data_IF_890681236700
#
_entry.id   IF_890681236700
#
_cell.length_a   1.000
_cell.length_b   1.000
_cell.length_c   1.000
_cell.angle_alpha   90.00
_cell.angle_beta   90.00
_cell.angle_gamma   90.00
#
_symmetry.space_group_name_H-M   'P 1'
#
loop_
_entity.id
_entity.type
_entity.pdbx_description
1 polymer ?
#
# COMPACT_ATOMS: atom_id res chain seq x y z
N UNK A 1 3.76 29.99 -19.83
CA UNK A 1 2.53 30.08 -21.10
C UNK A 1 1.30 29.39 -20.71
N UNK A 2 0.30 29.45 -20.39
CA UNK A 2 -0.75 28.77 -19.45
C UNK A 2 -1.61 28.20 -20.50
N UNK A 3 -1.52 27.26 -20.99
CA UNK A 3 -2.38 26.60 -22.59
C UNK A 3 -3.11 25.57 -21.46
N UNK A 4 -4.61 25.38 -21.35
CA UNK A 4 -5.78 24.69 -21.12
C UNK A 4 -6.33 23.93 -22.22
N UNK A 5 -6.24 22.62 -21.96
CA UNK A 5 -7.09 21.84 -23.18
C UNK A 5 -7.63 21.03 -22.45
N UNK A 6 -8.98 21.30 -22.95
CA UNK A 6 -10.23 20.28 -22.92
C UNK A 6 -10.51 19.31 -24.20
N UNK A 7 -10.94 18.34 -23.08
CA UNK A 7 -11.25 17.03 -24.20
C UNK A 7 -12.36 16.16 -23.57
N UNK A 8 -13.41 16.42 -24.12
CA UNK A 8 -14.98 15.72 -23.92
C UNK A 8 -15.04 14.21 -24.57
N UNK A 9 -15.23 12.62 -23.75
CA UNK A 9 -14.94 11.41 -23.87
C UNK A 9 -16.11 10.98 -23.80
N UNK A 10 -16.19 9.40 -24.08
CA UNK A 10 -17.40 8.77 -24.27
C UNK A 10 -18.08 9.10 -23.11
N UNK A 11 -19.35 9.03 -23.13
CA UNK A 11 -20.59 9.60 -21.71
C UNK A 11 -20.19 10.69 -21.30
N UNK A 12 -19.40 11.77 -22.11
CA UNK A 12 -19.43 13.03 -21.85
C UNK A 12 -18.53 13.40 -20.57
N UNK A 13 -17.47 12.09 -20.46
CA UNK A 13 -16.62 12.51 -19.49
C UNK A 13 -15.86 13.70 -20.13
N UNK A 14 -15.18 14.35 -18.88
CA UNK A 14 -14.64 15.71 -19.33
C UNK A 14 -12.81 15.28 -18.82
N UNK A 15 -12.09 15.62 -20.05
CA UNK A 15 -10.70 15.75 -19.06
C UNK A 15 -10.04 17.20 -19.33
N UNK A 16 -9.06 17.30 -18.20
CA UNK A 16 -8.57 18.69 -18.69
C UNK A 16 -6.64 18.36 -18.05
N UNK A 17 -6.15 19.29 -19.90
CA UNK A 17 -4.71 18.87 -19.36
C UNK A 17 -4.47 20.52 -19.68
N UNK A 18 -3.72 20.87 -18.41
CA UNK A 18 -2.87 22.14 -17.92
C UNK A 18 -1.09 21.88 -17.86
N UNK A 19 -0.30 23.18 -17.99
CA UNK A 19 1.35 22.92 -17.44
C UNK A 19 1.95 22.55 -18.96
N UNK A 20 0.92 21.97 -19.96
CA UNK A 20 2.22 21.39 -21.03
C UNK A 20 1.81 22.53 -22.58
N UNK A 21 2.98 22.25 -23.38
CA UNK A 21 3.04 23.66 -24.42
C UNK A 21 2.34 22.83 -25.62
N UNK A 22 1.19 22.75 -25.91
CA UNK A 22 0.60 22.45 -27.01
C UNK A 22 0.17 23.57 -27.02
N UNK A 23 -0.11 23.56 -28.70
CA UNK A 23 -1.13 24.24 -29.53
C UNK A 23 -2.76 23.98 -29.93
N UNK A 24 -2.76 22.61 -30.54
CA UNK A 24 -4.04 21.80 -30.86
C UNK A 24 -3.64 20.38 -29.93
N UNK A 25 -4.90 19.87 -29.71
CA UNK A 25 -5.19 18.43 -29.10
C UNK A 25 -6.62 18.00 -30.04
N UNK A 26 -5.99 16.86 -30.54
CA UNK A 26 -7.39 15.70 -31.06
C UNK A 26 -7.24 14.17 -30.53
N UNK A 27 -7.84 13.39 -30.78
CA UNK A 27 -8.15 11.93 -30.43
C UNK A 27 -8.71 11.52 -31.37
N UNK A 28 -7.32 10.38 -31.64
CA UNK A 28 -7.77 9.20 -33.02
C UNK A 28 -7.56 7.92 -32.81
N UNK A 29 -8.66 7.26 -32.26
CA UNK A 29 -8.82 5.69 -32.04
C UNK A 29 -8.78 5.87 -30.01
N UNK A 30 -7.93 5.50 -29.52
CA UNK A 30 -7.32 6.08 -28.41
C UNK A 30 -6.75 6.23 -27.57
N UNK A 31 -5.41 6.90 -28.67
CA UNK A 31 -4.38 7.97 -28.44
C UNK A 31 -4.81 9.38 -28.35
N UNK A 32 -4.81 10.10 -26.97
CA UNK A 32 -4.28 11.46 -27.27
C UNK A 32 -3.86 12.32 -27.84
N UNK A 33 -3.62 13.05 -28.91
CA UNK A 33 -2.21 13.80 -29.81
C UNK A 33 -2.52 14.83 -29.39
N UNK A 34 -1.48 15.86 -29.36
CA UNK A 34 -1.13 17.01 -29.15
C UNK A 34 -0.19 17.46 -30.18
N UNK A 35 -0.30 18.83 -30.80
CA UNK A 35 0.60 19.15 -31.24
C UNK A 35 1.51 20.77 -30.40
N UNK A 36 2.58 21.12 -30.40
CA UNK A 36 3.77 22.22 -30.21
C UNK A 36 4.56 22.88 -30.70
N UNK A 37 4.87 23.68 -30.33
CA UNK A 37 6.63 23.86 -31.19
C UNK A 37 7.69 22.64 -31.86
N UNK A 38 7.91 21.95 -31.07
CA UNK A 38 8.70 20.95 -30.63
C UNK A 38 8.15 19.49 -31.81
N UNK A 39 6.58 19.95 -31.79
CA UNK A 39 5.71 18.43 -33.23
C UNK A 39 4.84 18.29 -32.87
N UNK A 40 5.20 16.96 -32.87
CA UNK A 40 3.57 16.08 -32.49
C UNK A 40 3.83 15.16 -31.47
N UNK A 41 3.48 15.03 -30.68
CA UNK A 41 3.06 14.19 -29.30
C UNK A 41 1.57 13.49 -28.94
N UNK A 42 2.22 12.31 -28.31
CA UNK A 42 1.36 11.87 -27.62
C UNK A 42 0.95 12.19 -26.39
N UNK A 43 -0.12 11.89 -25.74
CA UNK A 43 -0.63 12.45 -24.60
C UNK A 43 -1.01 11.32 -23.79
N UNK A 44 -0.51 11.16 -22.42
CA UNK A 44 -1.03 9.26 -22.30
C UNK A 44 -0.08 9.37 -20.91
N UNK A 45 -0.52 8.83 -19.92
CA UNK A 45 0.48 8.56 -18.70
C UNK A 45 0.55 6.63 -17.98
N UNK A 46 1.74 6.71 -18.63
CA UNK A 46 2.48 4.71 -18.28
C UNK A 46 2.47 5.07 -16.99
N UNK A 47 2.48 5.73 -15.48
CA UNK A 47 3.04 5.48 -14.73
C UNK A 47 2.16 6.81 -14.10
N UNK A 48 1.93 7.01 -12.60
CA UNK A 48 1.34 7.21 -11.85
C UNK A 48 2.51 8.40 -11.48
N UNK A 49 3.30 9.26 -12.25
CA UNK A 49 4.31 10.23 -11.78
C UNK A 49 5.09 9.31 -10.59
N UNK A 50 5.31 8.53 -10.90
CA UNK A 50 6.70 7.74 -9.90
C UNK A 50 5.83 7.87 -8.15
N UNK A 51 5.19 8.71 -7.85
CA UNK A 51 4.57 8.85 -6.37
C UNK A 51 4.59 7.37 -5.94
N UNK A 52 5.07 6.91 -4.68
CA UNK A 52 4.82 5.64 -4.10
C UNK A 52 3.70 5.44 -3.61
N UNK A 53 3.05 4.73 -3.73
CA UNK A 53 1.12 4.34 -3.32
C UNK A 53 1.70 3.89 -2.28
N UNK A 54 1.37 5.10 -1.20
CA UNK A 54 1.11 4.43 0.71
C UNK A 54 0.11 3.96 0.55
N UNK A 55 -0.23 2.57 0.66
CA UNK A 55 -0.68 1.44 1.46
C UNK A 55 -0.71 1.37 2.72
N UNK A 56 -1.76 1.39 3.32
CA UNK A 56 -1.93 0.65 4.57
C UNK A 56 -3.00 -0.23 4.74
N UNK A 57 -2.77 -1.31 5.48
CA UNK A 57 -3.92 -2.37 6.10
C UNK A 57 -3.83 -2.72 7.50
N UNK A 58 -4.89 -1.66 8.00
CA UNK A 58 -5.07 -1.98 9.65
C UNK A 58 -6.16 -2.91 9.99
N UNK A 59 -6.06 -3.91 10.61
CA UNK A 59 -6.62 -4.72 10.94
C UNK A 59 -7.80 -4.84 11.91
N UNK A 60 -8.65 -5.30 12.50
CA UNK A 60 -9.45 -4.85 13.71
C UNK A 60 -8.88 -5.24 15.10
N UNK A 61 -8.82 -5.40 16.19
CA UNK A 61 -8.36 -5.57 17.84
C UNK A 61 -8.82 -6.79 17.44
N UNK A 62 -7.92 -7.79 17.70
CA UNK A 62 -8.39 -9.08 17.72
C UNK A 62 -7.68 -9.46 19.62
N UNK A 63 -8.67 -10.93 20.02
CA UNK A 63 -8.18 -11.23 20.97
C UNK A 63 -7.70 -12.70 20.66
N UNK A 64 -6.84 -13.22 20.88
CA UNK A 64 -5.91 -14.41 20.32
C UNK A 64 -6.53 -15.56 21.64
N UNK A 65 -6.18 -16.97 20.90
CA UNK A 65 -7.17 -18.25 21.40
C UNK A 65 -7.78 -17.85 22.78
N UNK A 66 -7.94 -17.66 23.88
CA UNK A 66 -8.95 -17.95 25.22
C UNK A 66 -9.18 -16.97 25.46
N UNK A 67 -8.45 -15.68 24.86
CA UNK A 67 -8.46 -14.04 25.33
C UNK A 67 -7.29 -13.88 26.73
N UNK A 68 -7.02 -15.26 27.13
CA UNK A 68 -5.48 -14.54 28.41
C UNK A 68 -4.79 -13.75 27.51
N UNK A 69 -4.32 -12.74 28.94
CA UNK A 69 -2.92 -12.44 28.64
C UNK A 69 -2.22 -13.34 27.85
N UNK A 70 -1.60 -12.26 26.58
CA UNK A 70 -0.73 -13.39 25.84
C UNK A 70 0.75 -12.35 24.77
N UNK A 71 1.64 -12.97 24.72
CA UNK A 71 2.41 -12.57 23.71
C UNK A 71 2.68 -12.87 22.61
N UNK A 72 2.77 -11.69 21.70
CA UNK A 72 2.84 -12.19 20.40
C UNK A 72 4.87 -12.21 19.97
N UNK A 73 5.17 -13.13 19.04
CA UNK A 73 6.45 -13.38 18.96
C UNK A 73 6.66 -13.42 17.30
N UNK A 74 6.01 -13.56 16.00
CA UNK A 74 6.11 -13.99 15.19
C UNK A 74 4.83 -13.55 14.64
N UNK A 75 4.93 -13.35 13.57
CA UNK A 75 3.63 -12.54 12.33
C UNK A 75 3.95 -13.73 11.16
N UNK A 76 2.81 -14.41 10.82
CA UNK A 76 2.68 -15.29 9.92
C UNK A 76 2.06 -14.84 8.68
N UNK A 77 2.80 -14.52 7.53
CA UNK A 77 2.59 -13.84 6.62
C UNK A 77 2.29 -14.76 5.11
N UNK A 78 1.45 -14.71 4.07
CA UNK A 78 1.43 -15.56 3.00
C UNK A 78 1.17 -14.19 2.14
N UNK A 79 1.76 -14.52 0.82
CA UNK A 79 0.93 -13.21 -0.10
C UNK A 79 2.62 -12.98 -0.78
N UNK A 80 2.27 -12.10 -2.02
CA UNK A 80 3.24 -11.62 -3.32
C UNK A 80 3.74 -10.29 -2.61
N UNK A 81 4.92 -9.88 -2.42
CA UNK A 81 5.34 -8.33 -2.05
C UNK A 81 6.68 -8.15 -2.32
N UNK A 82 6.52 -7.46 -3.60
CA UNK A 82 7.83 -6.95 -4.67
C UNK A 82 8.72 -5.95 -4.04
N UNK A 83 8.69 -5.37 -2.69
CA UNK A 83 9.60 -4.55 -2.47
C UNK A 83 9.01 -4.68 -0.54
N UNK A 84 9.97 -3.71 -0.03
CA UNK A 84 10.06 -3.33 1.96
C UNK A 84 8.07 -3.33 2.14
N UNK A 85 8.06 -3.91 3.24
CA UNK A 85 7.03 -4.31 4.01
C UNK A 85 7.28 -3.45 5.34
N UNK A 86 6.06 -3.14 6.30
CA UNK A 86 6.51 -2.68 7.64
C UNK A 86 5.12 -3.45 8.66
N UNK A 87 5.53 -4.44 9.11
CA UNK A 87 3.97 -4.64 10.58
C UNK A 87 4.14 -4.10 11.80
N UNK A 88 3.42 -3.10 11.99
CA UNK A 88 3.06 -2.48 13.41
C UNK A 88 2.21 -3.43 14.22
N UNK A 89 2.83 -3.84 15.45
CA UNK A 89 2.14 -4.45 16.58
C UNK A 89 1.99 -3.40 18.12
N UNK A 90 0.72 -3.53 18.22
CA UNK A 90 0.16 -2.73 19.45
C UNK A 90 -0.31 -3.22 20.42
N UNK A 91 -0.65 -3.51 21.65
CA UNK A 91 -0.63 -4.13 22.47
C UNK A 91 -1.36 -3.39 23.94
N UNK A 92 -3.01 -3.35 23.93
CA UNK A 92 -3.30 -2.57 25.04
C UNK A 92 -2.60 -1.48 25.39
N UNK A 93 -1.66 -1.62 26.80
CA UNK A 93 -0.88 0.12 27.04
C UNK A 93 0.44 -0.25 27.18
N UNK A 94 0.59 -1.19 26.11
CA UNK A 94 2.28 -1.83 26.10
C UNK A 94 2.77 -0.77 24.86
N UNK A 95 4.25 -1.50 24.35
CA UNK A 95 5.11 -0.57 23.80
C UNK A 95 4.86 -1.25 22.31
N UNK A 96 4.33 -0.08 21.53
CA UNK A 96 4.10 -0.09 19.89
C UNK A 96 6.10 -0.71 19.57
N UNK A 97 5.10 -1.93 18.25
CA UNK A 97 6.83 -2.48 17.50
C UNK A 97 6.41 -2.84 16.44
N UNK A 98 7.37 -1.49 15.41
CA UNK A 98 7.48 -1.82 14.08
C UNK A 98 8.62 -2.68 13.89
N UNK A 99 8.64 -3.97 12.53
CA UNK A 99 9.22 -4.68 12.18
C UNK A 99 9.40 -4.87 10.47
N UNK A 100 9.89 -4.51 9.69
CA UNK A 100 10.39 -4.67 8.06
C UNK A 100 10.39 -6.08 7.75
N UNK A 101 9.95 -6.30 6.61
CA UNK A 101 10.31 -7.54 6.27
C UNK A 101 9.77 -7.08 4.56
N UNK A 102 10.60 -8.20 3.82
CA UNK A 102 10.41 -8.28 2.24
C UNK A 102 11.53 -8.19 1.47
N UNK A 103 11.79 -8.18 0.32
CA UNK A 103 10.74 -8.63 -0.59
C UNK A 103 10.15 -10.28 -0.06
N UNK A 104 8.98 -10.84 -0.52
CA UNK A 104 8.82 -12.07 -0.08
C UNK A 104 7.69 -12.78 -0.96
N UNK A 105 7.58 -13.47 -1.18
CA UNK A 105 6.65 -14.70 -2.33
C UNK A 105 6.16 -15.97 -1.57
N UNK A 106 5.23 -15.78 -1.44
CA UNK A 106 4.66 -17.37 -0.93
C UNK A 106 4.35 -17.02 1.02
N UNK A 107 4.82 -18.08 1.47
CA UNK A 107 4.67 -18.17 2.82
C UNK A 107 6.01 -17.60 3.64
N UNK A 108 5.96 -16.52 4.59
CA UNK A 108 6.89 -15.98 5.60
C UNK A 108 6.69 -15.81 6.56
N UNK A 109 7.66 -15.78 7.87
CA UNK A 109 7.64 -15.59 9.04
C UNK A 109 8.58 -14.06 9.59
N UNK A 110 7.82 -13.09 10.12
CA UNK A 110 8.58 -12.01 10.52
C UNK A 110 8.85 -12.00 12.12
N UNK A 111 10.13 -12.20 12.64
CA UNK A 111 10.28 -12.38 13.98
C UNK A 111 9.78 -10.52 14.71
N UNK A 112 8.99 -10.75 15.83
CA UNK A 112 8.57 -9.20 15.99
C UNK A 112 8.86 -8.91 17.22
N UNK A 113 10.16 -9.84 17.82
CA UNK A 113 10.55 -9.86 19.23
C UNK A 113 9.62 -9.87 20.10
N UNK A 114 9.68 -10.04 21.68
CA UNK A 114 9.23 -10.82 22.68
C UNK A 114 8.48 -9.84 23.63
N UNK A 115 8.58 -8.43 22.88
CA UNK A 115 7.92 -7.27 24.28
C UNK A 115 6.56 -7.23 23.69
N UNK A 116 5.67 -6.40 24.87
CA UNK A 116 4.35 -6.53 24.67
C UNK A 116 3.41 -7.28 25.34
N UNK A 117 2.66 -6.97 26.29
CA UNK A 117 2.20 -8.51 27.16
C UNK A 117 0.67 -7.52 26.95
N UNK A 118 -0.69 -8.47 26.53
CA UNK A 118 -1.59 -8.12 26.80
C UNK A 118 -3.12 -8.96 25.85
N UNK A 119 -4.31 -8.35 26.44
CA UNK A 119 -5.21 -8.96 26.05
C UNK A 119 -5.65 -9.07 24.07
N UNK A 120 -5.62 -7.78 24.02
CA UNK A 120 -6.37 -6.72 22.98
C UNK A 120 -4.75 -6.62 22.00
N UNK A 121 -4.79 -6.68 20.80
CA UNK A 121 -3.68 -6.85 19.82
C UNK A 121 -4.63 -6.23 18.64
N UNK A 122 -3.20 -5.51 18.29
CA UNK A 122 -3.29 -4.72 16.69
C UNK A 122 -2.17 -4.79 16.00
N UNK A 123 -2.70 -4.94 14.63
CA UNK A 123 -1.84 -5.23 13.49
C UNK A 123 -2.31 -4.15 12.55
N UNK A 124 -0.86 -3.65 12.09
CA UNK A 124 -1.36 -2.76 10.70
C UNK A 124 0.32 -3.19 10.09
N UNK A 125 -0.57 -3.61 8.44
CA UNK A 125 0.79 -3.67 7.73
C UNK A 125 0.93 -2.22 6.56
N UNK A 126 1.93 -1.92 6.31
CA UNK A 126 2.91 -0.89 5.70
C UNK A 126 3.08 -1.26 4.51
N UNK A 127 3.04 -0.78 3.45
CA UNK A 127 3.89 -0.28 1.90
C UNK A 127 4.87 0.75 2.04
N UNK A 128 6.41 0.62 2.20
CA UNK A 128 7.06 1.46 2.84
C UNK A 128 7.63 2.56 1.62
N UNK A 129 7.79 1.80 0.10
CA UNK A 129 8.18 2.40 -1.19
C UNK A 129 6.82 2.44 -2.17
N UNK A 130 6.27 2.18 -2.06
CA UNK A 130 4.91 2.17 -3.05
C UNK A 130 4.80 0.75 -3.89
N UNK A 131 5.94 -0.50 -3.46
CA UNK A 131 6.03 -1.42 -4.44
C UNK A 131 4.46 -2.50 -4.15
N UNK A 132 4.33 -2.90 -5.66
CA UNK A 132 3.30 -3.67 -5.63
C UNK A 132 3.30 -4.91 -4.70
N UNK A 133 2.35 -5.05 -3.95
CA UNK A 133 1.90 -6.18 -2.88
C UNK A 133 0.42 -6.94 -3.20
N UNK A 134 0.25 -8.47 -3.26
CA UNK A 134 -0.71 -8.93 -2.71
C UNK A 134 -0.96 -9.64 -1.57
N UNK A 135 -1.73 -9.14 -0.48
CA UNK A 135 -1.60 -9.92 1.02
C UNK A 135 -2.91 -11.12 0.89
N UNK A 136 -2.94 -12.13 1.07
CA UNK A 136 -3.28 -13.19 1.37
C UNK A 136 -3.71 -13.48 2.78
N UNK A 137 -2.97 -13.56 3.34
CA UNK A 137 -3.26 -14.10 5.00
C UNK A 137 -1.99 -13.46 6.15
N UNK A 138 -2.49 -13.25 6.82
CA UNK A 138 -1.83 -12.37 8.41
C UNK A 138 -2.56 -13.52 9.23
N UNK A 139 -1.11 -13.70 10.04
CA UNK A 139 -1.25 -14.47 11.60
C UNK A 139 -0.52 -14.50 12.64
N UNK A 140 -0.95 -14.06 13.73
CA UNK A 140 0.06 -13.88 14.87
C UNK A 140 0.28 -14.61 15.64
N UNK A 141 1.41 -15.59 16.10
CA UNK A 141 2.03 -16.45 16.73
C UNK A 141 2.11 -16.13 18.09
N UNK A 142 1.40 -16.66 18.77
CA UNK A 142 1.45 -15.90 20.09
C UNK A 142 1.52 -17.23 20.93
N UNK A 143 2.29 -16.87 22.59
CA UNK A 143 2.11 -17.52 23.84
C UNK A 143 1.21 -17.10 24.70
N UNK A 144 0.25 -18.14 24.84
CA UNK A 144 -0.75 -17.69 26.19
C UNK A 144 0.20 -17.63 28.05
N UNK A 145 0.23 -16.31 28.80
CA UNK A 145 0.68 -16.46 29.68
C UNK A 145 -0.18 -16.63 30.91
N UNK A 146 0.10 -18.05 31.21
CA UNK A 146 -0.97 -18.41 31.97
C UNK A 146 -0.32 -18.07 33.65
N UNK A 147 -0.77 -17.42 34.80
CA UNK A 147 -0.14 -17.10 35.72
C UNK A 147 -0.77 -18.72 36.57
N UNK A 148 0.45 -20.05 36.76
CA UNK A 148 0.23 -21.09 37.38
C UNK A 148 1.25 -20.25 38.66
#
# INVERSE_FOLDING_TARGET
MDTIGVRVGPGLAVSQYAGLAFSSLCRVGDAVLATGEDGLFRLGGDTDDGAAVAAVVEFPPLKLGDGSPSRVSEVRIRGDFMGEMAVDLAVDHGPDRRTAFGPLVGEGRVPVGRGGQGRMWRARLENVDGAMFVLDELGLTHVALDRR
#
